data_IF_474006032386
#
_entry.id   IF_474006032386
#
_cell.length_a   1.000
_cell.length_b   1.000
_cell.length_c   1.000
_cell.angle_alpha   90.00
_cell.angle_beta   90.00
_cell.angle_gamma   90.00
#
_symmetry.space_group_name_H-M   'P 1'
#
loop_
_entity.id
_entity.type
_entity.pdbx_description
1 polymer ?
#
# COMPACT_ATOMS: atom_id res chain seq x y z
N UNK A 1 -3.06 0.21 0.50
CA UNK A 1 -2.76 -0.45 -0.79
C UNK A 1 -1.76 0.30 -1.51
N UNK A 2 -1.89 1.51 -2.11
CA UNK A 2 -1.09 2.44 -2.93
C UNK A 2 0.14 2.94 -2.14
N UNK A 3 -0.18 3.64 -0.84
CA UNK A 3 0.78 3.77 0.01
C UNK A 3 1.72 3.12 0.94
N UNK A 4 1.89 1.65 0.78
CA UNK A 4 1.87 0.99 2.10
C UNK A 4 2.26 -0.45 1.72
N UNK A 5 2.06 -1.17 0.39
CA UNK A 5 2.83 -2.03 -0.69
C UNK A 5 1.86 -3.23 -0.13
N UNK A 6 1.11 -3.71 1.22
CA UNK A 6 0.02 -3.94 1.86
C UNK A 6 -0.60 -4.77 0.45
N UNK A 7 -0.74 -6.06 0.54
CA UNK A 7 -1.76 -7.15 -0.39
C UNK A 7 -2.75 -6.94 0.54
N UNK A 8 -4.22 -7.87 -0.53
CA UNK A 8 -5.16 -7.64 0.42
C UNK A 8 -5.70 -8.36 0.93
N UNK A 9 -4.79 -9.59 1.72
CA UNK A 9 -4.61 -10.98 2.42
C UNK A 9 -3.84 -10.20 3.45
N UNK A 10 -2.77 -8.89 3.29
CA UNK A 10 -2.03 -8.30 4.66
C UNK A 10 -3.56 -7.29 5.35
N UNK A 11 -4.04 -6.66 4.24
CA UNK A 11 -4.80 -5.79 4.79
C UNK A 11 -6.03 -6.31 5.72
N UNK A 12 -6.54 -6.96 5.46
CA UNK A 12 -7.86 -8.02 5.82
C UNK A 12 -7.18 -8.19 7.31
N UNK A 13 -6.00 -8.39 7.43
CA UNK A 13 -5.48 -9.15 8.73
C UNK A 13 -5.68 -8.36 9.78
N UNK A 14 -5.40 -6.74 8.85
CA UNK A 14 -4.82 -6.20 10.17
C UNK A 14 -5.64 -5.76 11.42
N UNK A 15 -5.62 -5.74 12.61
CA UNK A 15 -6.20 -5.52 13.66
C UNK A 15 -5.72 -3.93 14.54
N UNK A 16 -6.54 -3.31 15.17
CA UNK A 16 -6.54 -2.67 15.99
C UNK A 16 -5.83 -2.13 16.73
N UNK A 17 -4.77 -2.97 17.61
CA UNK A 17 -3.53 -3.14 18.31
C UNK A 17 -2.17 -3.31 17.21
N UNK A 18 -2.46 -3.42 16.29
CA UNK A 18 -1.62 -3.41 15.06
C UNK A 18 -0.88 -2.09 14.79
N UNK A 19 -2.01 -0.77 14.66
CA UNK A 19 -2.09 0.67 14.35
C UNK A 19 -1.64 1.53 15.76
N UNK A 20 -0.40 2.31 15.50
CA UNK A 20 -0.05 3.28 16.57
C UNK A 20 -0.20 4.59 14.87
N UNK A 21 -0.92 6.27 15.61
CA UNK A 21 -1.57 6.95 14.95
C UNK A 21 -0.72 7.77 16.15
N UNK A 22 -0.31 9.49 15.79
CA UNK A 22 0.31 10.43 16.33
C UNK A 22 0.39 11.48 15.36
N UNK A 23 0.32 12.60 15.90
CA UNK A 23 -0.07 13.94 15.10
C UNK A 23 0.50 14.15 13.50
N UNK A 24 2.16 13.55 13.37
CA UNK A 24 2.96 13.54 12.72
C UNK A 24 3.24 12.07 12.29
N UNK A 25 2.40 11.26 12.25
CA UNK A 25 2.57 9.38 11.84
C UNK A 25 1.71 8.47 12.27
N UNK A 26 1.22 7.54 11.82
CA UNK A 26 1.25 6.26 11.30
C UNK A 26 2.22 5.17 11.55
N UNK A 27 2.25 3.86 12.47
CA UNK A 27 2.92 2.93 12.43
C UNK A 27 2.13 1.83 12.37
N UNK A 28 1.97 0.77 11.09
CA UNK A 28 1.37 -0.19 11.14
C UNK A 28 2.17 -1.34 10.93
N UNK A 29 2.16 -2.21 11.96
CA UNK A 29 2.26 -3.49 12.12
C UNK A 29 1.70 -4.64 11.32
N UNK A 30 2.53 -5.61 10.68
CA UNK A 30 2.01 -6.15 9.90
C UNK A 30 2.85 -7.37 9.55
N UNK A 31 2.37 -8.62 9.06
CA UNK A 31 2.91 -9.72 8.54
C UNK A 31 2.90 -10.92 7.32
N UNK A 32 4.06 -11.09 6.56
CA UNK A 32 3.46 -11.71 5.72
C UNK A 32 4.37 -13.92 6.36
N UNK A 33 2.85 -14.19 5.84
CA UNK A 33 2.61 -15.39 5.75
C UNK A 33 2.95 -16.34 4.64
N UNK A 34 4.18 -16.87 4.29
CA UNK A 34 4.47 -17.75 3.51
C UNK A 34 4.47 -19.30 4.21
N UNK A 35 3.95 -20.24 3.90
CA UNK A 35 3.76 -21.30 4.41
C UNK A 35 3.64 -21.71 6.04
N UNK A 36 4.81 -22.10 6.38
CA UNK A 36 5.36 -22.17 7.94
C UNK A 36 6.24 -21.15 8.09
N UNK A 37 6.61 -20.21 7.53
CA UNK A 37 7.45 -18.49 7.79
C UNK A 37 6.58 -17.65 7.94
N UNK A 38 6.94 -17.28 9.03
CA UNK A 38 5.95 -15.86 9.29
C UNK A 38 6.92 -14.36 9.48
N UNK A 39 6.71 -13.49 8.47
CA UNK A 39 7.97 -12.22 8.49
C UNK A 39 6.93 -10.98 9.23
N UNK A 40 7.27 -10.84 9.94
CA UNK A 40 6.78 -9.08 10.74
C UNK A 40 7.45 -7.98 10.29
N UNK A 41 6.96 -7.14 10.28
CA UNK A 41 7.53 -5.55 9.82
C UNK A 41 6.73 -4.41 9.84
N UNK A 42 7.14 -3.27 9.81
CA UNK A 42 6.26 -2.32 10.03
C UNK A 42 6.38 -1.48 9.15
N UNK A 43 5.20 -0.71 8.84
CA UNK A 43 5.06 0.36 7.70
C UNK A 43 4.79 1.89 8.22
N UNK A 44 6.08 2.43 8.01
CA UNK A 44 5.99 4.21 8.69
C UNK A 44 4.60 4.62 7.43
N UNK A 45 3.60 5.44 7.69
CA UNK A 45 3.22 6.29 7.04
C UNK A 45 3.12 8.03 7.78
N UNK A 46 3.95 8.72 7.56
CA UNK A 46 3.62 10.00 7.65
C UNK A 46 2.52 11.01 6.89
N UNK A 47 1.90 11.38 7.88
CA UNK A 47 1.01 12.80 8.15
C UNK A 47 1.19 13.77 7.16
N UNK A 48 0.77 13.79 5.90
CA UNK A 48 1.14 15.03 4.77
C UNK A 48 -0.10 16.00 4.87
N UNK A 49 0.17 16.81 4.29
CA UNK A 49 -0.95 18.09 4.21
C UNK A 49 -1.56 18.10 3.00
N UNK A 50 -1.83 16.83 1.80
CA UNK A 50 -1.99 16.68 1.20
C UNK A 50 -3.47 15.96 1.07
N UNK A 51 -4.34 16.56 -0.05
CA UNK A 51 -6.00 16.19 0.11
C UNK A 51 -5.89 14.57 0.45
N UNK A 52 -4.73 13.83 -0.53
CA UNK A 52 -5.19 12.11 0.08
C UNK A 52 -4.07 11.91 0.75
N UNK A 53 -3.89 12.37 2.02
CA UNK A 53 -3.21 11.86 3.24
C UNK A 53 -3.70 10.57 3.35
N UNK A 54 -2.55 9.53 3.44
CA UNK A 54 -2.84 8.12 3.78
C UNK A 54 -3.60 7.80 5.40
N UNK A 55 -2.61 8.60 6.47
CA UNK A 55 -2.89 8.83 7.62
C UNK A 55 -3.97 9.38 7.98
N UNK A 56 -4.64 10.62 7.32
CA UNK A 56 -5.34 10.87 7.99
C UNK A 56 -7.21 9.83 7.18
N UNK A 57 -6.81 9.56 6.25
CA UNK A 57 -8.10 8.63 5.65
C UNK A 57 -8.24 7.60 6.66
N UNK A 58 -7.07 6.79 7.45
CA UNK A 58 -6.87 5.89 7.98
C UNK A 58 -7.52 5.93 9.84
N UNK A 59 -7.15 6.95 9.59
CA UNK A 59 -7.71 8.18 11.35
C UNK A 59 -8.97 8.29 11.44
N UNK A 60 -9.07 8.46 10.26
CA UNK A 60 -11.10 8.97 9.83
C UNK A 60 -11.56 7.95 9.91
N UNK A 61 -11.23 6.52 9.14
CA UNK A 61 -11.86 5.43 9.11
C UNK A 61 -12.01 4.65 10.31
N UNK A 62 -10.77 4.27 11.01
CA UNK A 62 -10.87 4.47 12.36
C UNK A 62 -11.71 5.07 13.76
N UNK A 63 -11.88 6.32 13.40
CA UNK A 63 -12.82 7.21 14.37
C UNK A 63 -14.33 7.22 14.00
N UNK A 64 -14.63 6.68 12.79
CA UNK A 64 -16.16 6.52 12.30
C UNK A 64 -16.73 5.38 13.07
N UNK A 65 -18.47 5.85 13.41
CA UNK A 65 -19.26 5.12 14.64
C UNK A 65 -19.59 4.45 14.14
N UNK A 66 -19.53 3.67 12.81
CA UNK A 66 -19.96 2.31 12.07
C UNK A 66 -18.56 1.15 12.73
N UNK A 67 -17.24 1.83 13.21
CA UNK A 67 -16.39 0.98 13.25
C UNK A 67 -16.14 -0.14 14.11
N UNK A 68 -15.49 -1.19 15.04
CA UNK A 68 -15.34 -1.93 15.74
C UNK A 68 -13.92 -0.61 16.33
N UNK A 69 -14.57 -0.64 17.82
CA UNK A 69 -13.12 0.16 18.66
C UNK A 69 -12.55 -0.66 19.73
N UNK A 70 -12.84 -1.58 19.86
CA UNK A 70 -12.52 -2.70 20.75
C UNK A 70 -11.23 -2.82 20.51
N UNK A 71 -9.97 -3.01 21.28
CA UNK A 71 -8.33 -3.46 21.47
C UNK A 71 -8.51 -5.39 20.44
N UNK A 72 -7.84 -5.03 19.28
CA UNK A 72 -7.75 -6.33 18.72
C UNK A 72 -8.83 -6.58 17.64
N UNK A 73 -9.89 -6.06 17.53
CA UNK A 73 -10.48 -6.19 16.70
C UNK A 73 -10.05 -5.84 14.87
N UNK A 74 -10.92 -6.21 14.11
CA UNK A 74 -10.52 -6.50 12.71
C UNK A 74 -10.31 -4.56 12.74
N UNK A 75 -9.61 -4.20 11.53
CA UNK A 75 -10.08 -3.03 10.92
C UNK A 75 -10.75 -3.14 9.96
N UNK A 76 -10.67 -3.46 8.98
CA UNK A 76 -11.27 -3.64 7.83
C UNK A 76 -13.12 -4.36 8.05
N UNK A 77 -13.88 -4.23 8.03
CA UNK A 77 -14.81 -5.30 8.02
C UNK A 77 -15.94 -4.76 7.10
N UNK A 78 -17.09 -5.66 6.73
CA UNK A 78 -18.07 -5.93 6.57
C UNK A 78 -19.43 -5.02 7.30
N UNK A 79 -19.74 -3.68 7.35
CA UNK A 79 -20.58 -2.98 8.19
C UNK A 79 -21.90 -3.75 8.22
N UNK A 80 -22.60 -4.04 6.76
CA UNK A 80 -23.60 -4.98 7.00
C UNK A 80 -23.91 -6.16 7.19
N UNK A 81 -23.04 -6.77 7.04
CA UNK A 81 -22.74 -8.16 7.43
C UNK A 81 -22.67 -8.32 9.17
N UNK A 82 -23.35 -7.83 9.70
CA UNK A 82 -22.78 -7.74 11.22
C UNK A 82 -20.91 -7.53 12.09
N UNK A 83 -20.66 -6.41 11.50
CA UNK A 83 -19.62 -5.87 11.68
C UNK A 83 -18.56 -7.13 11.27
N UNK A 84 -18.63 -8.12 10.94
CA UNK A 84 -17.69 -9.49 10.46
C UNK A 84 -16.48 -8.72 9.61
N UNK A 85 -14.84 -9.34 10.40
CA UNK A 85 -13.89 -9.06 8.70
C UNK A 85 -14.21 -9.51 7.72
N UNK A 86 -13.43 -8.39 6.70
CA UNK A 86 -13.55 -8.35 5.29
C UNK A 86 -12.75 -9.93 4.95
N UNK A 87 -13.24 -10.27 3.82
CA UNK A 87 -12.35 -11.23 3.35
C UNK A 87 -11.56 -10.68 1.90
N UNK A 88 -10.02 -11.35 1.86
CA UNK A 88 -9.47 -10.78 0.68
C UNK A 88 -10.19 -10.71 -0.33
N UNK A 89 -11.25 -11.54 -0.74
CA UNK A 89 -12.21 -11.46 -2.19
C UNK A 89 -13.09 -10.37 -1.96
N UNK A 90 -13.97 -9.86 -0.87
CA UNK A 90 -15.21 -8.78 -0.28
C UNK A 90 -13.92 -7.59 -0.61
N UNK A 91 -12.27 -7.22 0.07
CA UNK A 91 -11.82 -6.35 -0.38
C UNK A 91 -11.26 -6.21 -1.74
N UNK A 92 -11.08 -6.82 -2.29
CA UNK A 92 -11.08 -6.95 -3.72
C UNK A 92 -12.18 -6.49 -4.63
N UNK A 93 -13.69 -6.78 -4.18
CA UNK A 93 -14.66 -6.30 -4.96
C UNK A 93 -14.73 -4.78 -4.42
N UNK A 94 -14.15 -4.33 -3.26
CA UNK A 94 -14.65 -3.15 -3.03
C UNK A 94 -13.76 -2.05 -3.93
N UNK A 95 -12.22 -2.91 -3.75
CA UNK A 95 -11.56 -2.14 -4.50
C UNK A 95 -11.74 -1.47 -6.28
N UNK A 96 -11.85 -3.15 -6.65
CA UNK A 96 -12.77 -2.90 -8.60
C UNK A 96 -13.89 -1.94 -8.14
N UNK A 97 -14.84 -1.82 -7.32
CA UNK A 97 -16.25 -0.89 -7.08
C UNK A 97 -15.33 0.22 -7.50
N UNK A 98 -14.36 0.79 -6.25
CA UNK A 98 -13.61 2.07 -6.95
C UNK A 98 -13.41 2.28 -7.68
N UNK A 99 -12.71 1.41 -8.90
CA UNK A 99 -12.13 1.79 -9.76
C UNK A 99 -12.84 1.65 -11.15
N UNK A 100 -14.08 0.85 -11.15
CA UNK A 100 -15.03 1.14 -11.81
C UNK A 100 -16.01 2.35 -11.83
N UNK A 101 -15.84 2.80 -10.79
CA UNK A 101 -16.65 4.36 -10.30
C UNK A 101 -15.93 5.32 -11.23
N UNK A 102 -14.63 5.31 -11.36
CA UNK A 102 -13.60 6.21 -12.04
C UNK A 102 -13.16 5.76 -13.62
N UNK A 103 -14.22 5.07 -13.92
CA UNK A 103 -13.69 4.51 -15.01
C UNK A 103 -13.23 3.70 -15.68
N UNK A 104 -11.73 3.22 -14.72
CA UNK A 104 -10.85 2.72 -14.83
C UNK A 104 -11.26 0.82 -15.52
N UNK A 105 -10.34 0.75 -16.79
CA UNK A 105 -10.72 -0.43 -17.11
C UNK A 105 -10.40 -2.01 -16.20
N UNK A 106 -11.12 -2.97 -16.77
CA UNK A 106 -11.11 -4.36 -15.53
C UNK A 106 -9.97 -4.69 -15.73
N UNK A 107 -9.61 -4.82 -16.60
CA UNK A 107 -7.88 -5.38 -16.51
C UNK A 107 -6.81 -5.21 -15.13
N UNK A 108 -6.96 -3.81 -15.14
CA UNK A 108 -6.67 -3.33 -14.45
C UNK A 108 -7.47 -3.34 -12.62
N UNK A 109 -6.14 -3.95 -11.38
CA UNK A 109 -7.14 -3.59 -10.10
C UNK A 109 -5.66 -3.67 -9.22
N UNK A 110 -5.85 -4.53 -8.32
CA UNK A 110 -4.77 -4.64 -7.11
C UNK A 110 -3.40 -4.37 -7.24
N UNK A 111 -3.38 -5.48 -8.10
CA UNK A 111 -1.66 -5.71 -8.93
C UNK A 111 -1.34 -4.50 -9.70
N UNK A 112 -2.19 -3.70 -10.60
CA UNK A 112 -1.81 -3.16 -11.06
C UNK A 112 -1.03 -1.66 -10.32
N UNK A 113 -2.19 -1.09 -9.04
CA UNK A 113 -1.89 -0.38 -8.23
C UNK A 113 0.09 -0.66 -7.95
N UNK A 114 0.32 -1.91 -7.80
CA UNK A 114 1.24 -2.36 -7.03
C UNK A 114 2.79 -1.68 -8.10
N UNK A 115 1.88 -2.31 -9.32
CA UNK A 115 2.73 -1.99 -10.26
C UNK A 115 3.01 -0.30 -10.49
N UNK A 116 1.94 1.01 -10.42
CA UNK A 116 2.02 1.94 -10.92
C UNK A 116 3.02 2.05 -9.44
N UNK A 117 2.95 1.55 -8.32
CA UNK A 117 2.86 2.32 -7.06
C UNK A 117 5.17 2.29 -7.21
N UNK A 118 5.28 0.77 -7.62
CA UNK A 118 6.67 0.46 -7.48
C UNK A 118 7.78 1.62 -9.12
N UNK A 119 6.76 1.33 -10.22
CA UNK A 119 7.36 2.13 -11.31
C UNK A 119 7.26 3.52 -10.78
N UNK A 120 6.68 4.06 -10.08
CA UNK A 120 6.58 5.74 -9.41
C UNK A 120 8.39 5.61 -8.56
N UNK A 121 8.10 4.40 -7.42
CA UNK A 121 9.13 4.96 -6.84
C UNK A 121 10.59 4.66 -7.65
N UNK A 122 11.03 3.52 -8.30
CA UNK A 122 11.95 4.01 -9.38
C UNK A 122 12.11 4.89 -10.04
N UNK A 123 11.72 5.40 -10.73
CA UNK A 123 11.16 6.63 -11.69
C UNK A 123 12.00 7.79 -10.46
N UNK A 124 11.36 7.94 -9.14
CA UNK A 124 12.14 8.98 -8.60
C UNK A 124 13.68 8.34 -8.36
N UNK A 125 14.26 7.56 -8.25
CA UNK A 125 15.63 7.11 -8.22
C UNK A 125 15.85 6.23 -6.40
N UNK A 126 14.35 5.69 -6.28
CA UNK A 126 14.56 5.32 -4.88
C UNK A 126 15.53 3.87 -5.13
N UNK A 127 16.49 3.38 -4.65
CA UNK A 127 17.21 1.99 -4.68
C UNK A 127 16.43 0.77 -4.78
N UNK A 128 16.81 -0.35 -5.43
CA UNK A 128 16.05 -1.63 -5.74
C UNK A 128 15.78 -2.12 -4.01
N UNK A 129 17.20 -1.77 -3.48
CA UNK A 129 16.94 -2.58 -1.97
C UNK A 129 16.03 -2.30 -0.82
N UNK A 130 16.01 -0.91 -1.06
CA UNK A 130 15.19 -0.05 -0.40
C UNK A 130 13.30 -0.50 -0.69
N UNK A 131 13.40 -0.54 -2.20
CA UNK A 131 11.70 -0.81 -2.40
C UNK A 131 12.07 -2.19 -1.85
N UNK A 132 12.31 -2.92 -2.51
CA UNK A 132 12.34 -4.46 -1.45
C UNK A 132 12.15 -4.99 -0.36
N UNK A 133 12.82 -3.94 0.63
CA UNK A 133 12.36 -3.80 1.94
C UNK A 133 11.04 -3.46 1.90
N UNK A 134 10.57 -2.32 1.51
CA UNK A 134 9.36 -1.67 1.66
C UNK A 134 8.16 -2.49 1.16
N UNK A 135 8.53 -3.69 0.31
CA UNK A 135 7.72 -4.47 -0.26
C UNK A 135 7.58 -5.63 0.26
N UNK A 136 8.23 -6.02 1.57
CA UNK A 136 8.75 -7.65 2.07
C UNK A 136 9.21 -8.17 0.99
N UNK A 137 10.27 -8.17 0.04
CA UNK A 137 11.10 -8.73 -0.44
C UNK A 137 12.44 -9.04 0.42
N UNK A 138 13.39 -9.74 -0.06
CA UNK A 138 14.72 -9.94 0.36
C UNK A 138 15.41 -9.03 -0.39
N UNK A 139 16.50 -8.25 0.03
CA UNK A 139 17.44 -7.02 -0.29
C UNK A 139 17.38 -6.86 -1.57
N UNK A 140 18.31 -8.33 -1.90
CA UNK A 140 18.45 -8.27 -3.46
C UNK A 140 18.29 -9.42 -4.22
N UNK A 141 16.63 -9.36 -3.89
CA UNK A 141 15.90 -9.93 -4.91
C UNK A 141 15.30 -9.38 -6.13
N UNK A 142 15.78 -9.61 -7.84
CA UNK A 142 15.32 -9.06 -8.43
C UNK A 142 13.77 -9.17 -8.74
N UNK A 143 12.85 -9.69 -8.02
CA UNK A 143 11.82 -10.11 -7.78
C UNK A 143 10.89 -8.75 -8.81
N UNK A 144 11.32 -7.93 -7.78
CA UNK A 144 10.50 -6.82 -7.72
C UNK A 144 10.03 -6.16 -9.15
N UNK A 145 11.76 -5.96 -9.79
CA UNK A 145 11.63 -4.97 -10.67
C UNK A 145 11.45 -5.97 -11.75
N UNK A 146 11.74 -7.26 -12.07
CA UNK A 146 11.32 -7.98 -13.29
C UNK A 146 9.60 -7.79 -13.58
N UNK A 147 9.25 -8.22 -12.48
CA UNK A 147 7.58 -8.31 -12.17
C UNK A 147 6.70 -7.33 -12.33
N UNK A 148 7.54 -6.05 -11.08
CA UNK A 148 6.46 -4.68 -11.39
C UNK A 148 6.66 -3.62 -11.44
N UNK A 149 8.22 -3.19 -11.94
CA UNK A 149 8.90 -2.19 -12.37
C UNK A 149 8.57 -2.13 -14.06
N UNK A 150 7.08 -1.42 -14.52
CA UNK A 150 6.93 -1.05 -16.30
C UNK A 150 7.81 0.53 -16.06
N UNK A 151 9.28 0.46 -16.77
CA UNK A 151 9.66 1.52 -16.72
C UNK A 151 8.76 1.93 -18.14
N UNK A 152 8.02 3.52 -17.95
CA UNK A 152 8.09 4.32 -19.81
C UNK A 152 9.69 5.01 -20.09
N UNK A 153 10.03 4.49 -20.99
CA UNK A 153 11.28 5.40 -21.76
C UNK A 153 11.09 6.82 -21.10
N UNK A 154 12.29 7.00 -20.23
CA UNK A 154 12.70 8.47 -20.10
C UNK A 154 13.64 8.97 -21.12
N UNK A 155 13.38 10.59 -21.59
CA UNK A 155 14.36 10.86 -22.45
C UNK A 155 15.84 11.28 -21.89
N UNK A 156 16.18 10.04 -22.10
CA UNK A 156 17.80 10.33 -21.62
C UNK A 156 18.74 11.18 -21.86
N UNK A 157 17.92 11.73 -23.34
CA UNK A 157 18.64 13.01 -24.34
C UNK A 157 19.29 14.16 -22.78
N UNK A 158 17.76 14.83 -22.78
CA UNK A 158 17.58 15.90 -21.64
C UNK A 158 18.44 15.71 -20.50
N UNK A 159 18.98 14.54 -20.15
CA UNK A 159 19.87 14.78 -19.04
C UNK A 159 21.21 14.63 -19.05
N UNK A 160 21.69 14.19 -20.64
CA UNK A 160 23.03 14.98 -21.11
C UNK A 160 23.12 16.44 -21.28
N UNK A 161 22.13 17.00 -21.92
CA UNK A 161 21.79 18.23 -21.91
C UNK A 161 21.89 19.29 -20.53
N UNK A 162 20.83 18.90 -19.71
CA UNK A 162 21.48 19.31 -18.52
C UNK A 162 22.38 19.66 -17.36
N UNK A 163 23.47 18.28 -17.87
CA UNK A 163 24.91 18.70 -17.35
C UNK A 163 25.52 19.60 -17.70
N UNK A 164 25.19 20.69 -18.86
CA UNK A 164 25.87 21.81 -19.51
C UNK A 164 25.87 23.25 -18.98
N UNK A 165 25.34 22.96 -17.57
CA UNK A 165 25.12 24.40 -16.93
C UNK A 165 25.78 24.59 -15.79
N UNK A 166 27.28 24.95 -15.88
CA UNK A 166 28.17 25.29 -15.06
C UNK A 166 28.97 26.30 -15.17
#
# INVERSE_FOLDING_TARGET
MAFTAARMTELTRMRRKDEQIDEQKMMLQTKIVKGKRIRQYSIELRRYGTSYCPVRAFDTWLNDENTLKEEGSAIWINIEKKKRPLSPQECGQILRNVLDDIEVEKQYGGVSIRHSMLTKLRREGIKQEEVNIFTGYAPESNVVNVFYNKPVGRDLSALLLLKQII
#
